data_IF_948542203424
#
_entry.id   IF_948542203424
#
_cell.length_a   1.000
_cell.length_b   1.000
_cell.length_c   1.000
_cell.angle_alpha   90.00
_cell.angle_beta   90.00
_cell.angle_gamma   90.00
#
_symmetry.space_group_name_H-M   'P 1'
#
loop_
_entity.id
_entity.type
_entity.pdbx_description
1 polymer ?
#
# COMPACT_ATOMS: atom_id res chain seq x y z
N UNK A 1 3.54 38.48 1.85
CA UNK A 1 2.19 37.20 1.18
C UNK A 1 2.83 36.17 0.70
N UNK A 2 2.95 35.82 2.16
CA UNK A 2 3.90 34.55 2.31
C UNK A 2 3.75 33.60 3.17
N UNK A 3 2.59 33.50 4.07
CA UNK A 3 2.62 32.01 4.21
C UNK A 3 0.98 31.20 3.48
N UNK A 4 0.54 31.73 3.37
CA UNK A 4 -0.30 31.04 2.05
C UNK A 4 0.18 30.27 1.15
N UNK A 5 1.81 30.83 0.94
CA UNK A 5 2.51 29.96 -0.36
C UNK A 5 3.51 29.14 0.14
N UNK A 6 3.75 29.27 1.24
CA UNK A 6 4.68 28.21 2.24
C UNK A 6 3.93 27.20 2.48
N UNK A 7 2.42 27.73 2.50
CA UNK A 7 1.57 26.51 2.82
C UNK A 7 1.35 25.32 1.43
N UNK A 8 0.75 25.82 0.39
CA UNK A 8 0.81 25.44 -0.86
C UNK A 8 1.40 24.43 -1.47
N UNK A 9 3.23 25.17 -1.10
CA UNK A 9 4.31 24.39 -1.43
C UNK A 9 4.66 23.26 -0.77
N UNK A 10 4.21 23.30 0.46
CA UNK A 10 4.21 21.96 1.44
C UNK A 10 3.13 21.09 0.62
N UNK A 11 2.13 21.69 0.13
CA UNK A 11 1.10 20.62 0.16
C UNK A 11 1.45 20.18 -1.32
N UNK A 12 2.20 20.58 -1.89
CA UNK A 12 2.79 19.83 -3.45
C UNK A 12 3.48 19.19 -3.07
N UNK A 13 4.81 19.79 -2.24
CA UNK A 13 5.87 19.00 -2.16
C UNK A 13 6.06 17.67 -1.29
N UNK A 14 5.26 17.51 -0.04
CA UNK A 14 5.21 16.77 0.88
C UNK A 14 5.02 15.09 0.08
N UNK A 15 3.44 15.55 -0.18
CA UNK A 15 2.79 14.53 -0.91
C UNK A 15 3.67 13.56 -1.68
N UNK A 16 4.57 14.86 -3.03
CA UNK A 16 5.22 14.06 -4.01
C UNK A 16 6.91 13.49 -3.37
N UNK A 17 7.20 13.88 -2.11
CA UNK A 17 8.13 13.57 -1.84
C UNK A 17 7.99 11.86 -0.73
N UNK A 18 6.97 11.79 -0.44
CA UNK A 18 5.90 11.13 0.38
C UNK A 18 6.06 9.54 -0.16
N UNK A 19 5.02 9.55 -1.92
CA UNK A 19 4.82 9.07 -2.87
C UNK A 19 6.23 8.58 -3.43
N UNK A 20 7.35 9.26 -3.44
CA UNK A 20 8.86 8.74 -4.16
C UNK A 20 9.19 7.49 -3.49
N UNK A 21 9.22 8.03 -1.99
CA UNK A 21 10.01 6.96 -0.99
C UNK A 21 8.58 5.55 -0.92
N UNK A 22 7.70 5.80 -1.22
CA UNK A 22 6.92 4.43 -1.13
C UNK A 22 7.39 4.02 -2.90
N UNK A 23 7.67 4.52 -4.03
CA UNK A 23 7.64 3.51 -5.35
C UNK A 23 9.33 3.46 -5.03
N UNK A 24 10.07 3.77 -4.11
CA UNK A 24 11.45 3.13 -3.94
C UNK A 24 11.42 2.07 -3.53
N UNK A 25 10.41 2.27 -2.43
CA UNK A 25 10.20 1.12 -1.69
C UNK A 25 9.74 -0.20 -1.87
N UNK A 26 8.96 0.08 -2.86
CA UNK A 26 7.94 -0.98 -3.88
C UNK A 26 8.78 -1.07 -5.25
N UNK A 27 9.68 -0.97 -4.93
CA UNK A 27 11.04 -1.48 -5.98
C UNK A 27 10.70 -0.50 -7.70
N UNK A 28 9.76 0.45 -7.59
CA UNK A 28 8.88 1.23 -9.01
C UNK A 28 10.06 2.21 -9.41
N UNK A 29 11.19 1.80 -9.50
CA UNK A 29 12.58 3.17 -9.73
C UNK A 29 12.28 3.63 -10.66
N UNK A 30 11.21 3.51 -11.73
CA UNK A 30 11.10 4.52 -12.85
C UNK A 30 10.39 5.79 -12.26
N UNK A 31 9.57 5.62 -11.48
CA UNK A 31 8.25 6.66 -11.24
C UNK A 31 9.10 7.03 -10.16
N UNK A 32 9.72 6.72 -8.93
CA UNK A 32 10.46 7.02 -8.08
C UNK A 32 11.50 7.98 -8.93
N UNK A 33 12.06 8.05 -9.60
CA UNK A 33 13.04 8.51 -10.37
C UNK A 33 12.43 9.86 -11.28
N UNK A 34 11.45 10.05 -11.80
CA UNK A 34 9.79 10.77 -12.13
C UNK A 34 9.78 11.67 -11.29
N UNK A 35 9.35 10.74 -9.80
CA UNK A 35 8.93 11.93 -9.17
C UNK A 35 9.86 12.73 -8.16
N UNK A 36 11.53 12.36 -8.04
CA UNK A 36 12.46 12.91 -7.76
C UNK A 36 12.95 14.28 -8.50
N UNK A 37 12.63 13.70 -9.51
CA UNK A 37 13.28 15.14 -10.69
C UNK A 37 11.80 15.82 -10.43
N UNK A 38 10.41 15.69 -9.85
CA UNK A 38 9.68 16.83 -9.92
C UNK A 38 10.08 17.62 -8.56
N UNK A 39 10.32 16.81 -6.93
CA UNK A 39 10.26 16.48 -6.18
C UNK A 39 11.72 17.65 -6.08
N UNK A 40 12.90 17.46 -6.80
CA UNK A 40 13.56 18.38 -6.89
C UNK A 40 13.73 19.70 -7.31
N UNK A 41 12.75 19.81 -8.32
CA UNK A 41 12.72 21.11 -9.17
C UNK A 41 11.80 21.93 -8.13
N UNK A 42 10.56 21.35 -7.58
CA UNK A 42 10.07 22.49 -6.46
C UNK A 42 11.10 22.77 -4.97
N UNK A 43 11.37 21.68 -4.80
CA UNK A 43 12.89 22.24 -3.82
C UNK A 43 13.45 23.27 -4.12
N UNK A 44 14.37 23.52 -5.26
CA UNK A 44 14.79 24.39 -5.52
C UNK A 44 13.97 25.97 -5.82
N UNK A 45 12.71 25.61 -6.50
CA UNK A 45 12.41 26.87 -6.62
C UNK A 45 11.65 27.21 -5.28
N UNK A 46 10.94 26.44 -4.22
CA UNK A 46 10.40 26.43 -3.46
C UNK A 46 11.17 26.59 -2.54
N UNK A 47 12.32 26.42 -1.81
CA UNK A 47 13.66 26.98 -0.84
C UNK A 47 13.82 28.37 -1.66
N UNK A 48 14.25 29.08 -3.30
CA UNK A 48 14.37 30.21 -3.58
C UNK A 48 13.42 31.25 -2.30
N UNK A 49 11.91 30.95 -2.69
CA UNK A 49 11.06 31.69 -2.07
C UNK A 49 11.09 31.90 -0.42
N UNK A 50 10.78 30.49 0.03
CA UNK A 50 11.23 30.28 1.20
C UNK A 50 12.34 31.17 1.74
N UNK A 51 13.14 31.62 1.42
CA UNK A 51 14.71 32.10 2.26
C UNK A 51 14.59 33.57 1.70
N UNK A 52 14.15 33.71 0.87
CA UNK A 52 14.07 35.39 0.58
C UNK A 52 12.98 35.97 1.36
N UNK A 53 11.93 35.11 2.21
CA UNK A 53 10.49 35.66 3.07
C UNK A 53 10.75 35.99 4.40
N UNK A 54 10.19 36.72 4.50
CA UNK A 54 9.94 36.87 6.40
C UNK A 54 10.03 35.72 7.71
N UNK A 55 11.17 35.33 7.69
CA UNK A 55 11.04 34.23 9.04
C UNK A 55 10.04 34.68 10.05
N UNK A 56 9.22 34.64 10.04
CA UNK A 56 8.11 34.86 11.76
C UNK A 56 7.94 33.51 11.82
N UNK A 57 7.60 33.56 12.74
CA UNK A 57 7.20 32.01 13.91
C UNK A 57 5.97 31.48 13.41
N UNK A 58 4.99 32.25 13.18
CA UNK A 58 3.86 31.96 12.32
C UNK A 58 3.97 31.19 11.16
N UNK A 59 4.86 31.71 10.52
CA UNK A 59 5.75 30.76 8.60
C UNK A 59 6.21 29.42 9.05
N UNK A 60 6.79 29.06 10.58
CA UNK A 60 7.38 28.07 10.75
C UNK A 60 6.28 27.44 11.37
N UNK A 61 5.43 27.59 12.07
CA UNK A 61 4.31 27.13 11.91
C UNK A 61 3.15 26.11 11.05
N UNK A 62 2.63 27.21 9.95
CA UNK A 62 2.40 26.76 9.03
C UNK A 62 2.94 25.89 7.79
N UNK A 63 4.55 26.11 7.70
CA UNK A 63 5.18 25.16 7.15
C UNK A 63 5.09 24.09 7.98
N UNK A 64 5.30 23.74 9.50
CA UNK A 64 5.20 22.07 9.93
C UNK A 64 3.46 21.46 9.81
N UNK A 65 2.86 22.44 9.88
CA UNK A 65 1.01 22.17 9.73
C UNK A 65 1.07 21.43 8.05
N UNK A 66 1.53 22.49 7.24
CA UNK A 66 1.22 22.05 5.80
C UNK A 66 2.53 20.37 5.43
N UNK A 67 3.39 20.34 6.59
CA UNK A 67 4.44 19.23 6.05
C UNK A 67 3.30 17.83 6.73
N UNK A 68 2.89 18.23 7.86
CA UNK A 68 1.86 17.13 8.81
C UNK A 68 0.88 16.63 7.43
N UNK A 69 0.04 17.41 6.91
CA UNK A 69 -1.40 17.80 5.85
C UNK A 69 -0.39 16.98 5.34
N UNK A 70 0.37 17.44 4.30
CA UNK A 70 1.31 16.70 2.90
C UNK A 70 1.59 15.06 3.18
N UNK A 71 2.11 14.66 4.40
CA UNK A 71 2.35 13.29 4.51
C UNK A 71 0.82 12.50 4.67
N UNK A 72 -0.39 13.13 5.27
CA UNK A 72 -1.60 12.57 5.52
C UNK A 72 -2.15 12.30 3.90
N UNK A 73 -1.75 13.43 3.10
CA UNK A 73 -2.63 13.18 1.76
C UNK A 73 -1.76 12.31 1.13
N UNK A 74 -0.02 12.36 1.13
CA UNK A 74 0.98 11.53 0.35
C UNK A 74 0.13 9.82 0.88
N UNK A 75 0.08 9.70 1.88
CA UNK A 75 -0.84 8.38 2.31
C UNK A 75 -1.74 7.89 2.25
N UNK A 76 -2.51 8.90 2.25
CA UNK A 76 -4.15 8.65 1.14
C UNK A 76 -3.81 8.35 0.01
N UNK A 77 -3.48 8.69 -1.09
CA UNK A 77 -2.77 8.43 -2.41
C UNK A 77 -2.62 7.15 -2.31
N UNK A 78 -1.49 7.04 -1.77
CA UNK A 78 -0.72 5.76 -1.45
C UNK A 78 -1.68 4.46 -1.09
N UNK A 79 -2.33 5.01 -0.48
CA UNK A 79 -3.54 3.66 0.02
C UNK A 79 -4.66 3.20 -0.80
N UNK A 80 -4.75 4.71 -1.75
CA UNK A 80 -5.75 4.56 -2.93
C UNK A 80 -5.10 4.12 -4.23
N UNK A 81 -4.05 4.17 -4.91
CA UNK A 81 -3.17 2.98 -5.45
C UNK A 81 -3.04 1.85 -5.65
N UNK A 82 -3.11 1.00 -4.40
CA UNK A 82 -3.32 -0.27 -3.97
C UNK A 82 -2.22 -0.73 -4.59
N UNK A 83 -0.95 -0.53 -4.75
CA UNK A 83 -0.01 -0.77 -5.56
C UNK A 83 1.03 -2.14 -4.75
N UNK A 84 0.89 -3.23 -5.43
CA UNK A 84 1.81 -4.52 -5.14
C UNK A 84 0.74 -5.80 -5.10
N UNK A 85 1.80 -6.91 -4.37
CA UNK A 85 0.87 -8.13 -3.75
C UNK A 85 0.92 -8.03 -2.77
N UNK A 86 -0.43 -8.91 -2.21
CA UNK A 86 -0.07 -9.23 -0.85
C UNK A 86 -0.46 -10.63 -0.21
N UNK A 87 0.13 -11.15 0.57
CA UNK A 87 -0.23 -12.56 0.96
C UNK A 87 -1.03 -12.70 2.39
N UNK A 88 -2.40 -13.03 2.10
CA UNK A 88 -3.11 -13.32 3.46
C UNK A 88 -2.83 -14.37 4.04
N UNK A 89 -2.53 -14.58 4.85
CA UNK A 89 -2.67 -15.63 5.75
C UNK A 89 -3.87 -16.36 6.85
N UNK A 90 -4.75 -17.00 6.21
CA UNK A 90 -5.78 -17.52 7.07
C UNK A 90 -5.80 -18.75 7.68
N UNK A 91 -5.96 -18.72 9.01
CA UNK A 91 -6.35 -20.04 10.15
C UNK A 91 -7.47 -20.67 10.37
N UNK A 92 -7.79 -20.94 10.15
CA UNK A 92 -9.17 -21.97 10.56
C UNK A 92 -9.01 -23.75 11.21
N UNK A 93 -10.12 -23.46 11.83
CA UNK A 93 -10.16 -24.48 12.88
C UNK A 93 -10.14 -25.97 12.53
N UNK A 94 -11.31 -25.90 11.20
CA UNK A 94 -11.67 -26.98 10.85
C UNK A 94 -11.59 -26.93 9.11
N UNK A 95 -11.80 -27.54 8.41
CA UNK A 95 -11.22 -28.10 7.03
C UNK A 95 -12.43 -27.58 6.28
N UNK A 96 -12.70 -26.24 5.31
CA UNK A 96 -14.37 -25.88 4.88
C UNK A 96 -13.42 -25.76 3.46
N UNK A 97 -13.74 -26.72 2.88
CA UNK A 97 -13.59 -27.02 1.12
C UNK A 97 -14.28 -26.31 0.40
N UNK A 98 -15.49 -25.60 0.51
CA UNK A 98 -16.18 -24.92 0.04
C UNK A 98 -16.27 -23.38 0.43
N UNK A 99 -14.92 -22.93 0.95
CA UNK A 99 -14.44 -21.98 1.50
C UNK A 99 -13.11 -22.07 0.59
N UNK A 100 -12.83 -23.16 0.70
CA UNK A 100 -11.82 -22.95 -0.20
C UNK A 100 -11.54 -22.60 -1.76
N UNK A 101 -13.17 -23.92 -2.06
CA UNK A 101 -13.27 -23.55 -3.50
C UNK A 101 -13.60 -22.32 -4.13
N UNK A 102 -14.65 -21.62 -3.31
CA UNK A 102 -14.81 -20.23 -3.67
C UNK A 102 -13.78 -19.31 -3.85
N UNK A 103 -13.02 -19.44 -2.81
CA UNK A 103 -11.85 -18.06 -3.23
C UNK A 103 -10.43 -18.96 -4.74
N UNK A 104 -10.93 -19.90 -4.90
CA UNK A 104 -10.39 -20.42 -6.09
C UNK A 104 -11.52 -19.91 -7.38
N UNK A 105 -12.74 -20.01 -7.45
CA UNK A 105 -13.18 -19.90 -7.88
C UNK A 105 -13.54 -18.55 -8.49
N UNK A 106 -13.56 -17.45 -7.63
CA UNK A 106 -13.25 -16.27 -7.36
C UNK A 106 -11.30 -15.33 -7.74
N UNK A 107 -11.06 -17.08 -8.59
CA UNK A 107 -9.57 -16.53 -9.22
C UNK A 107 -8.64 -15.99 -8.07
N UNK A 108 -8.79 -16.08 -6.73
CA UNK A 108 -7.35 -16.34 -6.32
C UNK A 108 -6.38 -17.11 -6.29
N UNK A 109 -5.03 -17.50 -5.99
CA UNK A 109 -4.38 -18.37 -5.57
C UNK A 109 -4.18 -18.71 -4.31
N UNK A 110 -4.48 -20.27 -4.25
CA UNK A 110 -4.93 -20.47 -2.68
C UNK A 110 -4.17 -21.98 -2.23
N UNK A 111 -2.93 -21.77 -1.33
CA UNK A 111 -2.65 -22.89 -0.80
C UNK A 111 -2.93 -23.01 0.22
N UNK A 112 -3.13 -24.67 0.49
CA UNK A 112 -3.73 -24.97 1.82
C UNK A 112 -2.55 -25.58 2.62
N UNK A 113 -2.11 -25.39 3.85
CA UNK A 113 -1.23 -26.16 4.53
C UNK A 113 -1.98 -26.88 5.81
N UNK A 114 -1.75 -27.95 6.19
CA UNK A 114 -1.86 -28.59 7.36
C UNK A 114 -1.37 -29.04 8.38
N UNK A 115 -1.41 -28.27 9.74
CA UNK A 115 -0.34 -28.28 10.81
C UNK A 115 -1.22 -28.80 12.06
N UNK A 116 -0.13 -29.29 13.11
CA UNK A 116 -1.01 -29.31 14.28
C UNK A 116 -0.16 -28.20 15.43
N UNK A 117 -2.05 -27.60 16.09
CA UNK A 117 -1.81 -26.43 16.89
C UNK A 117 -1.71 -27.50 18.14
N UNK A 118 -1.73 -26.68 19.01
CA UNK A 118 -1.66 -27.44 20.19
C UNK A 118 -2.09 -28.50 21.01
N UNK A 119 -3.64 -28.08 20.55
CA UNK A 119 -5.17 -29.03 21.27
C UNK A 119 -4.99 -30.06 20.01
N UNK A 120 -5.04 -29.68 18.52
CA UNK A 120 -6.05 -29.81 17.37
C UNK A 120 -5.29 -29.76 16.26
N UNK A 121 -5.29 -30.61 15.39
CA UNK A 121 -5.23 -30.21 13.74
C UNK A 121 -5.78 -28.89 13.34
N UNK A 122 -4.92 -28.27 12.39
CA UNK A 122 -5.18 -26.89 12.09
C UNK A 122 -5.02 -26.86 10.78
N UNK A 123 -6.03 -25.69 9.93
CA UNK A 123 -5.67 -25.64 8.55
C UNK A 123 -5.11 -24.03 8.42
N UNK A 124 -3.94 -23.73 7.56
CA UNK A 124 -3.74 -22.01 7.12
C UNK A 124 -4.00 -22.84 6.02
N UNK A 125 -4.47 -21.50 5.40
CA UNK A 125 -4.51 -21.18 3.72
C UNK A 125 -3.82 -19.89 3.58
N UNK A 126 -3.15 -19.87 2.57
CA UNK A 126 -1.96 -18.66 2.22
C UNK A 126 -2.55 -18.36 0.71
N UNK A 127 -3.04 -17.08 0.74
CA UNK A 127 -3.88 -16.61 -0.43
C UNK A 127 -2.76 -15.20 -0.62
N UNK A 128 -2.43 -15.70 -1.71
CA UNK A 128 -1.34 -14.32 -2.98
C UNK A 128 -2.46 -13.80 -3.35
N UNK A 129 -2.44 -12.32 -3.70
CA UNK A 129 -3.45 -11.42 -4.10
C UNK A 129 -2.98 -10.36 -4.82
N UNK A 130 -3.59 -9.41 -5.50
CA UNK A 130 -3.28 -7.49 -5.63
C UNK A 130 -3.83 -7.50 -4.48
N UNK A 131 -3.14 -6.19 -3.71
CA UNK A 131 -3.41 -5.33 -2.74
C UNK A 131 -4.73 -4.59 -3.47
N UNK A 132 -4.70 -4.60 -4.65
CA UNK A 132 -6.13 -3.72 -4.47
C UNK A 132 -7.64 -4.92 -4.47
N UNK A 133 -7.45 -6.24 -4.59
CA UNK A 133 -8.32 -7.10 -4.27
C UNK A 133 -7.83 -7.99 -2.83
N UNK A 134 -7.50 -7.24 -1.75
CA UNK A 134 -7.09 -7.74 -0.43
C UNK A 134 -8.59 -7.52 0.18
N UNK A 135 -9.50 -6.09 0.16
CA UNK A 135 -10.44 -6.10 0.97
C UNK A 135 -11.47 -7.30 0.70
N UNK A 136 -11.82 -8.05 -0.87
CA UNK A 136 -12.62 -8.93 -1.46
C UNK A 136 -12.47 -10.37 -0.70
N UNK A 137 -10.88 -10.65 -0.47
CA UNK A 137 -10.75 -12.12 0.10
C UNK A 137 -11.20 -11.52 1.89
N UNK A 138 -10.85 -10.66 2.13
CA UNK A 138 -11.07 -10.09 3.49
C UNK A 138 -12.58 -10.47 3.89
N UNK A 139 -13.25 -10.21 2.64
CA UNK A 139 -14.71 -10.21 2.52
C UNK A 139 -15.79 -11.83 2.44
N UNK A 140 -15.04 -12.11 1.84
CA UNK A 140 -15.09 -13.51 1.82
C UNK A 140 -14.53 -14.57 3.07
N UNK A 141 -13.46 -14.47 4.08
CA UNK A 141 -13.14 -15.22 4.77
C UNK A 141 -13.96 -14.36 5.80
N UNK A 142 -14.56 -13.46 5.67
CA UNK A 142 -15.20 -12.50 7.15
C UNK A 142 -16.88 -13.83 7.02
N UNK A 143 -17.39 -13.80 5.43
CA UNK A 143 -18.34 -14.52 5.48
C UNK A 143 -18.45 -16.09 5.47
N UNK A 144 -17.51 -16.81 5.64
CA UNK A 144 -17.60 -18.05 5.43
C UNK A 144 -16.64 -18.29 6.86
N UNK A 145 -15.92 -18.20 7.30
CA UNK A 145 -15.08 -17.80 8.62
C UNK A 145 -14.52 -17.30 9.54
N UNK A 146 -15.71 -16.80 10.12
CA UNK A 146 -15.61 -15.05 10.99
C UNK A 146 -14.99 -15.23 12.17
N UNK A 147 -14.47 -16.68 12.06
CA UNK A 147 -13.28 -17.13 13.55
C UNK A 147 -12.15 -17.17 12.76
N UNK A 148 -11.64 -17.23 11.47
CA UNK A 148 -10.21 -17.21 11.78
C UNK A 148 -9.56 -15.98 12.20
N UNK A 149 -8.23 -16.31 12.10
CA UNK A 149 -7.33 -15.39 12.55
C UNK A 149 -6.40 -15.33 11.18
N UNK A 150 -6.89 -14.07 10.71
CA UNK A 150 -6.41 -13.01 9.66
C UNK A 150 -4.55 -12.61 9.57
N UNK A 151 -3.84 -12.76 8.97
CA UNK A 151 -2.29 -12.14 8.85
C UNK A 151 -2.21 -11.43 7.56
N UNK A 152 -1.99 -10.31 7.26
CA UNK A 152 -1.50 -10.08 5.59
C UNK A 152 0.13 -9.28 6.00
N UNK A 153 0.58 -9.91 4.57
CA UNK A 153 2.27 -9.98 4.59
C UNK A 153 2.56 -9.16 3.10
N UNK A 154 2.91 -7.93 3.04
CA UNK A 154 3.69 -7.52 1.82
C UNK A 154 4.58 -8.19 0.54
N UNK A 155 4.29 -8.78 -0.08
CA UNK A 155 4.82 -9.31 -0.92
C UNK A 155 5.62 -8.54 -1.96
N UNK A 156 6.91 -8.42 -1.90
CA UNK A 156 7.76 -7.58 -2.56
C UNK A 156 8.60 -8.40 -4.35
N UNK A 157 8.51 -9.30 -3.98
CA UNK A 157 9.40 -10.53 -5.32
C UNK A 157 9.11 -11.59 -5.39
N UNK A 158 8.60 -11.97 -5.80
CA UNK A 158 8.08 -13.33 -6.57
C UNK A 158 8.23 -13.83 -7.50
N UNK A 159 8.34 -15.32 -8.09
CA UNK A 159 8.52 -15.60 -9.79
C UNK A 159 7.85 -16.94 -9.38
N UNK A 160 6.80 -17.14 -10.52
CA UNK A 160 5.73 -18.13 -10.84
C UNK A 160 4.61 -18.11 -10.09
N UNK A 161 3.82 -18.96 -10.19
CA UNK A 161 2.17 -18.95 -9.46
C UNK A 161 1.14 -19.03 -10.33
N UNK A 162 0.44 -18.80 -10.04
CA UNK A 162 -1.17 -18.95 -10.55
C UNK A 162 -1.21 -17.71 -10.75
N UNK A 163 -1.14 -16.80 -9.98
CA UNK A 163 -1.54 -15.15 -9.95
C UNK A 163 -0.30 -14.84 -11.12
N UNK A 164 0.78 -14.81 -11.45
CA UNK A 164 1.93 -14.79 -12.59
C UNK A 164 1.17 -14.91 -14.20
N UNK A 165 0.29 -15.82 -14.13
CA UNK A 165 -0.45 -16.10 -15.09
C UNK A 165 -1.75 -15.34 -15.76
N UNK A 166 -2.48 -15.08 -14.20
CA UNK A 166 -3.92 -14.27 -14.95
C UNK A 166 -3.46 -12.61 -14.77
N UNK A 167 -2.78 -12.37 -14.30
CA UNK A 167 -2.05 -10.77 -14.62
C UNK A 167 -1.83 -10.87 -16.26
N UNK A 168 -1.25 -11.65 -16.64
CA UNK A 168 -1.02 -11.90 -17.75
C UNK A 168 -2.03 -11.57 -18.82
N UNK A 169 -3.19 -11.99 -18.28
CA UNK A 169 -4.74 -11.77 -19.26
C UNK A 169 -5.03 -10.53 -19.30
N UNK A 170 -5.05 -10.00 -18.53
CA UNK A 170 -5.82 -8.25 -18.40
C UNK A 170 -4.63 -7.30 -18.84
N UNK A 171 -3.50 -7.60 -19.46
CA UNK A 171 -2.56 -6.80 -19.92
C UNK A 171 -2.00 -7.08 -21.46
N UNK A 172 -3.20 -7.28 -22.17
CA UNK A 172 -3.43 -6.93 -23.72
C UNK A 172 -4.59 -6.28 -23.90
#
# INVERSE_FOLDING_TARGET
MDILLIFLLQLIYVPVYTLRIIFLVKEKKLLASILGFIEALVYVFGLAIIFTGEQSIWAMLVYAIGFALGIAIGGYVEGKLAIGYTTIVANITNRNDDFISTLRQEGFGVTLFVGEGKDSQRFQLEILTLRSREKEVFSIIQEYEPSAFLISYEARKFRGGYLAKSVKKHSI
#
